data_IF_586767054634
#
_entry.id   IF_586767054634
#
_cell.length_a   1.000
_cell.length_b   1.000
_cell.length_c   1.000
_cell.angle_alpha   90.00
_cell.angle_beta   90.00
_cell.angle_gamma   90.00
#
_symmetry.space_group_name_H-M   'P 1'
#
loop_
_entity.id
_entity.type
_entity.pdbx_description
1 polymer ?
#
# COMPACT_ATOMS: atom_id res chain seq x y z
N UNK A 1 2.02 -16.88 -37.16
CA UNK A 1 1.32 -15.61 -37.37
C UNK A 1 1.99 -14.88 -35.92
N UNK A 2 3.08 -14.51 -35.98
CA UNK A 2 3.61 -14.03 -35.10
C UNK A 2 2.94 -12.29 -35.16
N UNK A 3 2.46 -12.11 -34.38
CA UNK A 3 2.11 -10.28 -33.66
C UNK A 3 3.39 -10.03 -33.29
N UNK A 4 3.54 -8.63 -33.82
CA UNK A 4 4.52 -7.86 -33.50
C UNK A 4 4.63 -7.39 -31.97
N UNK A 5 5.38 -7.49 -30.94
CA UNK A 5 5.22 -7.08 -29.50
C UNK A 5 5.05 -5.43 -29.81
N UNK A 6 5.41 -5.03 -30.62
CA UNK A 6 5.89 -3.50 -31.25
C UNK A 6 4.11 -2.83 -31.17
N UNK A 7 3.04 -3.71 -30.77
CA UNK A 7 1.68 -3.18 -30.54
C UNK A 7 0.99 -3.68 -29.22
N UNK A 8 1.44 -4.56 -28.22
CA UNK A 8 1.21 -4.67 -27.38
C UNK A 8 1.21 -3.43 -26.14
N UNK A 9 0.44 -2.86 -25.57
CA UNK A 9 0.10 -1.94 -24.78
C UNK A 9 -0.65 -2.45 -23.30
N UNK A 10 0.61 -2.13 -22.16
CA UNK A 10 0.10 -2.18 -20.91
C UNK A 10 -0.95 -1.49 -20.23
N UNK A 11 -2.37 -1.93 -19.86
CA UNK A 11 -3.39 -1.18 -19.20
C UNK A 11 -3.48 -1.48 -17.58
N UNK A 12 -3.03 -0.76 -16.78
CA UNK A 12 -3.64 -1.31 -15.59
C UNK A 12 -4.79 -1.76 -14.76
N UNK A 13 -4.97 -1.77 -13.58
CA UNK A 13 -6.07 -3.01 -13.34
C UNK A 13 -6.99 -1.58 -12.67
N UNK A 14 -7.59 -1.35 -13.03
CA UNK A 14 -8.70 0.51 -12.34
C UNK A 14 -9.42 -0.27 -11.45
N UNK A 15 -9.31 1.00 -10.35
CA UNK A 15 -9.92 1.13 -8.98
C UNK A 15 -11.12 1.99 -8.73
N UNK A 16 -12.27 1.80 -8.27
CA UNK A 16 -13.45 2.41 -7.74
C UNK A 16 -13.31 2.84 -6.55
N UNK A 17 -13.05 3.90 -6.15
CA UNK A 17 -13.51 3.86 -4.58
C UNK A 17 -14.61 4.37 -4.08
N UNK A 18 -15.11 3.90 -3.51
CA UNK A 18 -16.38 4.28 -2.50
C UNK A 18 -16.10 6.03 -1.68
N UNK A 19 -17.47 6.67 -1.80
CA UNK A 19 -17.44 8.41 -1.26
C UNK A 19 -17.42 7.65 0.42
N UNK A 20 -16.75 7.18 0.93
CA UNK A 20 -17.00 7.19 2.79
C UNK A 20 -16.61 8.58 3.14
N UNK A 21 -16.01 9.43 2.79
CA UNK A 21 -15.33 10.39 3.63
C UNK A 21 -14.18 10.10 3.97
N UNK A 22 -14.16 10.86 5.50
CA UNK A 22 -12.96 10.96 5.91
C UNK A 22 -13.31 9.99 7.40
N UNK A 23 -14.25 9.27 7.59
CA UNK A 23 -14.20 8.46 8.42
C UNK A 23 -12.78 7.08 8.85
N UNK A 24 -12.68 7.02 10.04
CA UNK A 24 -11.55 6.40 10.05
C UNK A 24 -11.23 5.36 11.55
N UNK A 25 -10.47 4.97 11.65
CA UNK A 25 -10.20 4.03 13.39
C UNK A 25 -9.24 4.93 14.75
N UNK A 26 -9.14 6.02 14.45
CA UNK A 26 -8.64 7.12 15.15
C UNK A 26 -9.22 6.93 16.55
N UNK A 27 -9.97 7.55 16.79
CA UNK A 27 -10.52 7.78 18.34
C UNK A 27 -10.64 6.71 18.63
N UNK A 28 -11.37 5.42 17.91
CA UNK A 28 -11.63 4.02 18.57
C UNK A 28 -11.11 3.24 18.71
N UNK A 29 -9.82 3.21 18.08
CA UNK A 29 -8.79 2.88 18.33
C UNK A 29 -7.42 3.48 19.79
N UNK A 30 -8.24 4.81 20.15
CA UNK A 30 -6.58 5.90 20.35
C UNK A 30 -5.47 6.09 20.12
N UNK A 31 -5.89 5.95 18.73
CA UNK A 31 -4.47 6.67 18.20
C UNK A 31 -4.73 7.82 17.58
N UNK A 32 -5.21 9.11 18.06
CA UNK A 32 -5.28 10.40 17.60
C UNK A 32 -4.23 11.00 17.17
N UNK A 33 -3.10 10.75 18.31
CA UNK A 33 -1.87 11.23 18.47
C UNK A 33 -0.70 10.84 18.42
N UNK A 34 -0.78 9.46 17.45
CA UNK A 34 0.41 8.22 17.28
C UNK A 34 0.13 8.34 15.39
N UNK A 35 1.94 8.39 14.82
CA UNK A 35 2.38 8.19 13.36
C UNK A 35 1.51 6.99 13.28
N UNK A 36 1.47 6.23 12.27
CA UNK A 36 0.50 5.18 12.05
C UNK A 36 1.08 4.36 11.00
N UNK A 37 1.45 3.39 10.73
CA UNK A 37 2.19 2.43 9.76
C UNK A 37 1.03 1.42 9.71
N UNK A 38 0.70 1.18 8.22
CA UNK A 38 -0.41 -0.46 8.69
C UNK A 38 -0.26 -1.14 7.12
N UNK A 39 -1.27 -2.05 7.38
CA UNK A 39 -1.47 -2.82 5.69
C UNK A 39 -2.73 -4.03 5.79
N UNK A 40 -3.08 -3.98 4.88
CA UNK A 40 -4.05 -4.53 4.72
C UNK A 40 -3.66 -6.33 4.08
N UNK A 41 -4.31 -6.88 4.59
CA UNK A 41 -4.03 -8.26 3.21
C UNK A 41 -4.95 -9.53 3.49
N UNK A 42 -5.40 -10.46 2.38
CA UNK A 42 -5.93 -11.45 3.05
C UNK A 42 -5.46 -12.61 3.56
N UNK A 43 -6.07 -13.21 4.46
CA UNK A 43 -5.56 -14.44 5.72
C UNK A 43 -4.86 -15.25 4.65
N UNK A 44 -3.84 -15.73 4.41
CA UNK A 44 -2.58 -16.38 3.31
C UNK A 44 -1.61 -16.41 4.36
N UNK A 45 -1.13 -17.34 4.88
CA UNK A 45 0.49 -17.70 5.13
C UNK A 45 1.45 -17.71 3.90
N UNK A 46 1.21 -17.90 2.70
CA UNK A 46 2.03 -18.09 1.73
C UNK A 46 3.04 -16.57 1.30
N UNK A 47 2.05 -15.29 1.68
CA UNK A 47 2.20 -14.17 1.01
C UNK A 47 2.95 -13.60 2.08
N UNK A 48 2.31 -13.92 3.57
CA UNK A 48 3.10 -13.71 4.82
C UNK A 48 4.99 -12.83 4.40
N UNK A 49 4.62 -11.29 4.89
CA UNK A 49 6.46 -10.81 4.65
C UNK A 49 6.70 -10.70 6.37
N UNK A 50 7.81 -10.99 6.84
CA UNK A 50 8.62 -10.69 8.13
C UNK A 50 8.58 -8.92 8.25
N UNK A 51 9.31 -8.52 7.28
CA UNK A 51 9.61 -7.46 7.22
C UNK A 51 9.07 -6.50 7.54
N UNK A 52 7.70 -5.93 8.04
CA UNK A 52 7.43 -4.54 7.29
C UNK A 52 7.22 -4.65 9.13
N UNK A 53 7.18 -6.13 9.99
CA UNK A 53 7.08 -5.45 11.13
C UNK A 53 8.62 -5.91 11.95
N UNK A 54 9.41 -6.44 11.01
CA UNK A 54 11.20 -6.54 11.56
C UNK A 54 11.48 -4.72 11.85
N UNK A 55 11.32 -4.43 10.74
CA UNK A 55 11.35 -2.93 10.78
C UNK A 55 10.78 -1.80 11.97
N UNK A 56 9.14 -2.34 11.56
CA UNK A 56 8.53 -1.75 12.79
C UNK A 56 8.95 -1.76 13.98
N UNK A 57 9.96 -3.26 14.91
CA UNK A 57 10.10 -3.30 16.08
C UNK A 57 11.57 -2.10 16.07
N UNK A 58 11.88 -1.91 14.89
CA UNK A 58 13.20 -1.04 15.10
C UNK A 58 12.69 0.42 15.71
N UNK A 59 11.80 0.79 15.23
CA UNK A 59 11.06 2.56 15.49
C UNK A 59 10.12 2.24 15.90
N UNK A 60 9.50 1.54 16.76
CA UNK A 60 8.66 1.57 17.94
C UNK A 60 8.92 2.35 18.74
N UNK A 61 8.00 3.15 19.28
CA UNK A 61 7.83 4.55 20.49
C UNK A 61 6.33 4.74 20.87
N UNK A 62 6.12 5.40 21.95
CA UNK A 62 4.44 5.66 22.93
C UNK A 62 4.15 6.19 21.37
N UNK A 63 4.45 6.79 20.57
CA UNK A 63 3.83 8.00 19.69
C UNK A 63 3.70 7.37 17.74
N UNK A 64 3.80 6.03 18.29
CA UNK A 64 4.00 5.40 17.31
C UNK A 64 2.78 4.16 16.76
N UNK A 65 2.41 3.67 16.29
CA UNK A 65 1.48 2.62 15.82
C UNK A 65 1.32 1.90 14.72
N UNK A 66 1.79 0.24 14.31
CA UNK A 66 1.21 -0.48 13.50
C UNK A 66 -0.01 -1.23 13.37
N UNK A 67 -0.78 -0.68 12.06
CA UNK A 67 -2.41 -1.63 11.69
C UNK A 67 -2.25 -2.31 10.90
N UNK A 68 -2.47 -3.80 11.13
CA UNK A 68 -2.96 -4.82 10.28
C UNK A 68 -4.60 -5.18 9.99
N UNK A 69 -4.83 -5.05 9.11
CA UNK A 69 -6.20 -5.08 8.87
C UNK A 69 -6.29 -6.61 7.57
N UNK A 70 -6.77 -7.90 8.65
CA UNK A 70 -6.44 -9.22 8.26
C UNK A 70 -5.04 -9.67 8.67
N UNK A 71 -4.69 -10.47 7.15
CA UNK A 71 -3.46 -11.04 7.37
C UNK A 71 -3.52 -12.13 8.02
N UNK A 72 -2.14 -12.99 7.67
CA UNK A 72 -1.99 -14.11 8.45
C UNK A 72 -2.26 -14.26 9.66
N UNK A 73 -2.14 -15.32 10.39
CA UNK A 73 -2.03 -15.80 11.93
C UNK A 73 -0.37 -15.37 12.31
N UNK A 74 0.69 -15.58 11.09
CA UNK A 74 1.93 -15.19 11.32
C UNK A 74 2.34 -14.11 11.64
N UNK A 75 1.57 -12.89 11.45
CA UNK A 75 1.83 -11.96 11.73
C UNK A 75 1.57 -11.19 13.26
N UNK A 76 0.65 -12.10 13.99
CA UNK A 76 0.12 -11.74 15.38
C UNK A 76 1.11 -12.44 16.08
N UNK A 77 1.80 -13.70 15.90
CA UNK A 77 2.34 -14.60 16.23
C UNK A 77 4.46 -13.81 16.16
N UNK A 78 4.37 -13.24 15.01
CA UNK A 78 5.33 -12.43 14.92
C UNK A 78 5.25 -11.14 15.69
N UNK A 79 4.19 -10.19 15.75
CA UNK A 79 4.40 -9.10 16.61
C UNK A 79 4.74 -9.69 18.59
N UNK A 80 3.84 -10.64 18.68
CA UNK A 80 3.94 -11.31 20.08
C UNK A 80 5.66 -11.56 20.28
N UNK A 81 6.28 -12.49 18.97
CA UNK A 81 7.85 -13.00 19.38
C UNK A 81 9.12 -11.83 19.68
N UNK A 82 8.74 -10.62 18.63
CA UNK A 82 9.00 -9.48 18.67
C UNK A 82 8.54 -8.27 20.30
N UNK A 83 6.93 -8.80 20.69
CA UNK A 83 7.27 -8.22 22.00
C UNK A 83 6.39 -6.50 21.61
N UNK A 84 6.37 -6.19 20.59
CA UNK A 84 5.18 -4.83 20.08
C UNK A 84 4.42 -4.45 20.82
N UNK A 85 4.51 -3.50 21.59
CA UNK A 85 3.34 -2.85 22.61
C UNK A 85 2.00 -2.26 21.50
N UNK A 86 2.77 -1.37 20.35
CA UNK A 86 1.68 -1.10 19.24
C UNK A 86 0.97 -1.14 18.48
N UNK A 87 1.05 -2.52 18.23
CA UNK A 87 0.82 -3.66 17.56
C UNK A 87 -0.74 -3.88 17.74
N UNK A 88 -2.00 -3.70 16.38
CA UNK A 88 -3.42 -4.12 16.38
C UNK A 88 -3.56 -4.42 15.33
N UNK A 89 -4.20 -5.95 15.35
CA UNK A 89 -4.87 -6.39 14.57
C UNK A 89 -6.49 -6.11 14.58
N UNK A 90 -6.65 -6.14 13.02
CA UNK A 90 -8.30 -6.01 12.90
C UNK A 90 -8.27 -6.95 12.38
N UNK A 91 -9.91 -7.30 12.07
CA UNK A 91 -10.58 -8.76 11.92
C UNK A 91 -10.19 -8.72 9.72
N UNK A 92 -9.92 -9.94 9.26
CA UNK A 92 -10.14 -9.97 8.12
C UNK A 92 -11.71 -9.91 7.74
N UNK A 93 -11.59 -8.64 6.42
CA UNK A 93 -13.04 -8.03 5.71
C UNK A 93 -12.83 -8.32 4.20
N UNK A 94 -14.42 -8.43 3.50
CA UNK A 94 -14.18 -8.03 2.46
C UNK A 94 -14.48 -6.86 2.35
N UNK A 95 -15.57 -5.84 3.12
CA UNK A 95 -16.08 -5.25 2.86
C UNK A 95 -15.47 -3.44 2.61
N UNK A 96 -15.64 -3.29 1.78
CA UNK A 96 -15.13 -1.89 0.64
C UNK A 96 -14.69 -0.74 1.79
N UNK A 97 -15.86 -0.19 2.97
CA UNK A 97 -15.91 0.49 3.35
C UNK A 97 -15.00 0.66 4.90
N UNK A 98 -15.21 -0.67 5.33
CA UNK A 98 -13.77 -0.72 6.31
C UNK A 98 -12.37 -0.88 5.91
N UNK A 99 -12.57 -1.12 4.81
CA UNK A 99 -11.07 -1.26 3.96
C UNK A 99 -10.64 -0.07 4.06
N UNK A 100 -11.54 1.35 3.45
CA UNK A 100 -11.21 2.35 3.15
C UNK A 100 -11.11 3.08 4.35
N UNK A 101 -11.96 2.75 5.42
CA UNK A 101 -11.85 3.46 6.92
C UNK A 101 -10.61 3.56 7.60
N UNK A 102 -10.24 1.92 7.21
CA UNK A 102 -8.40 1.38 7.52
C UNK A 102 -7.62 2.10 7.01
N UNK A 103 -7.72 2.60 5.67
CA UNK A 103 -6.47 3.47 5.00
C UNK A 103 -6.77 4.98 5.34
N UNK A 104 -7.84 5.54 5.68
CA UNK A 104 -8.33 6.93 6.08
C UNK A 104 -7.73 7.07 7.35
N UNK A 105 -7.20 6.08 8.13
CA UNK A 105 -6.52 5.78 9.94
C UNK A 105 -4.87 6.00 9.48
N UNK A 106 -4.22 5.61 8.55
CA UNK A 106 -3.02 5.53 8.26
C UNK A 106 -2.08 6.98 8.52
N UNK A 107 -1.00 6.95 8.27
CA UNK A 107 -0.26 7.78 8.06
C UNK A 107 0.60 7.24 6.42
N UNK A 108 1.02 6.00 6.67
CA UNK A 108 1.99 5.42 5.91
C UNK A 108 1.54 3.88 5.13
N UNK A 109 1.58 3.61 4.08
CA UNK A 109 1.01 2.21 4.31
C UNK A 109 2.48 1.51 3.83
N UNK A 110 2.79 0.52 4.92
CA UNK A 110 3.97 -0.67 4.96
C UNK A 110 3.71 -1.56 4.15
N UNK A 111 3.95 -2.27 2.81
CA UNK A 111 3.17 -3.02 2.16
C UNK A 111 4.44 -3.99 2.67
N UNK A 112 4.01 -5.32 2.29
CA UNK A 112 4.40 -6.48 2.42
C UNK A 112 4.26 -8.24 2.11
N UNK A 113 5.13 -8.30 0.82
CA UNK A 113 4.64 -9.94 0.60
C UNK A 113 5.66 -10.35 0.25
N UNK A 114 5.78 -11.39 0.48
CA UNK A 114 6.71 -12.62 0.29
C UNK A 114 7.64 -12.82 -0.64
N UNK A 115 6.44 -13.24 -2.14
CA UNK A 115 6.50 -13.09 -3.12
C UNK A 115 6.52 -11.96 -4.33
N UNK A 116 6.12 -11.09 -3.86
CA UNK A 116 6.19 -9.91 -4.50
C UNK A 116 4.72 -9.34 -5.58
N UNK A 117 4.68 -8.14 -5.91
CA UNK A 117 3.74 -7.86 -6.82
C UNK A 117 3.82 -7.83 -8.06
N UNK A 118 2.73 -8.02 -9.31
CA UNK A 118 2.69 -7.39 -10.06
C UNK A 118 1.68 -6.39 -10.48
N UNK A 119 0.63 -6.29 -10.12
CA UNK A 119 0.09 -4.69 -10.16
C UNK A 119 -0.82 -4.99 -8.95
N UNK A 120 -0.63 -4.51 -7.53
CA UNK A 120 -1.27 -4.94 -6.05
C UNK A 120 -2.90 -3.86 -6.13
N UNK A 121 -3.73 -4.42 -6.01
CA UNK A 121 -4.71 -3.57 -5.72
C UNK A 121 -4.77 -2.56 -4.39
N UNK A 122 -4.16 -3.72 -3.15
CA UNK A 122 -3.76 -3.43 -2.19
C UNK A 122 -2.64 -1.47 -2.20
N UNK A 123 -1.99 -1.45 -3.10
CA UNK A 123 -1.19 -0.73 -3.25
C UNK A 123 -1.97 0.66 -3.73
N UNK A 124 -2.95 0.34 -4.95
CA UNK A 124 -3.87 1.41 -5.41
C UNK A 124 -4.79 1.90 -4.47
N UNK A 125 -5.27 0.96 -3.73
CA UNK A 125 -5.82 1.59 -2.85
C UNK A 125 -5.63 2.69 -1.83
N UNK A 126 -4.49 2.48 -1.64
CA UNK A 126 -3.56 3.21 -0.47
C UNK A 126 -2.95 4.43 -1.54
N UNK A 127 -3.21 4.28 -2.41
CA UNK A 127 -2.47 5.68 -3.55
C UNK A 127 -3.85 6.27 -3.28
N UNK A 128 -4.95 6.01 -3.75
CA UNK A 128 -6.08 6.48 -3.74
C UNK A 128 -6.44 7.30 -2.60
N UNK A 129 -6.08 7.29 -1.39
CA UNK A 129 -5.94 7.37 0.11
C UNK A 129 -4.87 8.74 -0.02
N UNK A 130 -4.02 9.12 -1.04
CA UNK A 130 -2.75 9.52 -1.17
C UNK A 130 -1.68 9.22 -0.02
N UNK A 131 -1.85 7.91 0.63
CA UNK A 131 -0.52 7.28 1.96
C UNK A 131 0.36 7.12 0.86
N UNK A 132 1.80 7.51 1.64
CA UNK A 132 3.03 7.21 0.59
C UNK A 132 2.84 5.34 1.29
N UNK A 133 4.30 4.98 0.37
CA UNK A 133 4.13 3.45 0.36
C UNK A 133 5.27 3.36 0.66
N UNK A 134 5.90 2.37 1.58
CA UNK A 134 6.94 1.46 1.84
C UNK A 134 6.83 -0.20 1.22
N UNK A 135 7.32 -0.70 0.43
CA UNK A 135 7.77 -2.27 0.09
C UNK A 135 9.04 -2.81 -0.11
N UNK A 136 8.98 -3.44 0.14
CA UNK A 136 10.41 -4.19 -0.40
C UNK A 136 10.81 -5.08 -1.37
N UNK A 137 11.86 -5.76 -1.60
CA UNK A 137 12.48 -6.79 -2.63
C UNK A 137 11.84 -7.54 -2.69
N UNK A 138 11.55 -8.55 -3.65
CA UNK A 138 10.70 -9.95 -3.40
C UNK A 138 10.92 -10.68 -4.64
N UNK A 139 10.46 -11.91 -5.32
CA UNK A 139 11.12 -12.11 -6.61
C UNK A 139 9.70 -11.72 -7.96
N UNK A 140 8.70 -11.42 -7.51
CA UNK A 140 7.86 -10.30 -8.55
C UNK A 140 8.14 -8.78 -8.05
N UNK A 141 8.63 -7.95 -9.14
CA UNK A 141 8.89 -6.98 -8.51
C UNK A 141 8.11 -5.60 -9.69
N UNK A 142 6.58 -5.93 -9.80
CA UNK A 142 5.76 -4.98 -10.25
C UNK A 142 5.31 -3.73 -9.34
N UNK A 143 5.56 -3.99 -7.99
CA UNK A 143 5.13 -3.20 -7.38
C UNK A 143 6.52 -1.81 -7.34
N UNK A 144 7.96 -2.33 -8.00
CA UNK A 144 8.82 -1.01 -8.00
C UNK A 144 8.02 -0.16 -8.80
N UNK A 145 7.92 -0.38 -10.35
CA UNK A 145 6.97 0.45 -11.40
C UNK A 145 5.48 0.66 -10.63
N UNK A 146 5.11 0.51 -9.79
CA UNK A 146 3.55 0.75 -9.27
C UNK A 146 3.72 1.37 -8.14
N UNK A 147 4.27 1.40 -7.19
CA UNK A 147 5.26 2.41 -6.32
C UNK A 147 5.58 3.76 -7.12
N UNK A 148 6.39 3.78 -8.08
CA UNK A 148 7.42 4.98 -8.49
C UNK A 148 7.78 6.07 -7.46
N UNK A 149 7.72 7.51 -7.63
CA UNK A 149 7.85 8.32 -6.70
C UNK A 149 7.21 8.28 -5.45
N UNK A 150 5.88 7.92 -5.67
CA UNK A 150 4.58 7.18 -4.37
C UNK A 150 5.31 6.98 -3.03
N UNK A 151 6.80 6.97 -2.87
CA UNK A 151 7.40 5.88 -1.65
C UNK A 151 8.69 5.34 -2.17
N UNK A 152 8.79 3.92 -1.54
CA UNK A 152 10.28 3.62 -1.47
C UNK A 152 9.78 1.97 -2.11
N UNK A 153 10.87 1.23 -2.06
CA UNK A 153 11.21 -0.35 -2.22
C UNK A 153 12.02 -0.42 -2.08
N UNK A 154 12.35 -1.30 -0.71
CA UNK A 154 13.99 -1.11 -0.63
C UNK A 154 14.19 -2.64 -0.34
N UNK A 155 15.36 -2.79 0.08
CA UNK A 155 16.10 -4.23 0.44
C UNK A 155 16.30 -4.92 1.98
N UNK A 156 15.78 -5.92 2.53
CA UNK A 156 15.48 -5.80 4.30
C UNK A 156 14.67 -4.95 4.83
N UNK A 157 14.77 -5.39 6.17
CA UNK A 157 14.09 -4.93 6.94
C UNK A 157 14.56 -3.41 7.73
N UNK A 158 16.50 -3.28 7.39
CA UNK A 158 16.83 -2.26 8.06
C UNK A 158 16.93 -1.02 7.13
N UNK A 159 17.03 -1.32 5.89
CA UNK A 159 16.14 -0.11 5.04
C UNK A 159 14.81 -0.01 5.06
N UNK A 160 13.96 -0.59 4.87
CA UNK A 160 12.31 -0.64 5.53
C UNK A 160 12.57 0.47 6.38
N UNK A 161 13.38 0.30 7.82
CA UNK A 161 12.90 1.10 8.87
C UNK A 161 13.55 2.17 9.09
N UNK A 162 14.51 2.58 7.82
CA UNK A 162 15.37 3.62 7.52
C UNK A 162 14.44 4.64 7.00
N UNK A 163 13.59 4.12 6.02
CA UNK A 163 12.32 4.61 5.15
C UNK A 163 11.38 5.30 6.08
N UNK A 164 10.97 3.84 6.71
CA UNK A 164 10.35 4.27 7.93
C UNK A 164 10.02 5.95 8.92
N UNK A 165 11.39 5.80 9.20
CA UNK A 165 12.15 7.12 10.28
C UNK A 165 11.82 8.04 9.09
N UNK A 166 12.42 8.14 7.93
CA UNK A 166 12.40 9.25 7.07
C UNK A 166 10.64 9.66 6.60
N UNK A 167 10.00 9.13 6.83
CA UNK A 167 8.69 9.11 6.55
C UNK A 167 8.29 10.32 7.80
N UNK A 168 8.61 9.94 8.72
CA UNK A 168 8.05 10.49 10.38
C UNK A 168 8.78 11.64 10.55
N UNK A 169 10.15 11.99 10.87
CA UNK A 169 11.13 12.49 10.65
C UNK A 169 11.54 14.11 9.56
N UNK A 170 11.27 13.44 7.99
CA UNK A 170 11.40 14.52 7.44
C UNK A 170 10.10 14.42 6.65
N UNK A 171 9.60 16.16 6.79
CA UNK A 171 7.97 16.64 6.38
C UNK A 171 8.09 16.80 5.45
N UNK A 172 9.09 17.20 4.12
CA UNK A 172 9.19 17.61 3.19
C UNK A 172 8.88 16.00 2.18
N UNK A 173 9.46 15.55 2.26
CA UNK A 173 9.43 14.03 1.94
C UNK A 173 8.31 13.19 2.41
N UNK A 174 7.78 13.38 3.64
CA UNK A 174 6.19 12.63 3.61
C UNK A 174 5.25 13.27 3.17
N UNK A 175 5.10 14.74 2.62
CA UNK A 175 4.42 15.33 2.23
C UNK A 175 4.73 15.31 0.29
N UNK A 176 6.00 15.25 -0.02
CA UNK A 176 6.15 14.79 -1.09
C UNK A 176 5.94 13.92 -1.71
N UNK A 177 5.72 12.40 -0.93
CA UNK A 177 5.24 10.81 -1.60
C UNK A 177 3.96 11.12 -1.27
N UNK A 178 2.95 11.62 -0.56
CA UNK A 178 1.75 11.72 -0.37
C UNK A 178 1.09 12.69 -1.54
N UNK A 179 1.60 13.92 -2.51
CA UNK A 179 1.33 14.49 -3.31
C UNK A 179 1.54 13.07 -4.79
N UNK A 180 2.98 12.48 -4.82
CA UNK A 180 3.13 11.91 -6.26
C UNK A 180 1.75 10.37 -5.63
N UNK A 181 1.73 10.46 -4.69
CA UNK A 181 0.68 8.85 -4.18
C UNK A 181 -0.55 9.54 -4.90
N UNK A 182 -1.39 10.11 -4.99
CA UNK A 182 -2.49 10.83 -5.15
C UNK A 182 -2.44 10.99 -6.65
N UNK A 183 -1.70 11.60 -7.49
CA UNK A 183 -1.06 11.87 -8.89
C UNK A 183 -0.93 10.56 -9.35
N UNK A 184 -0.15 9.46 -8.83
CA UNK A 184 -0.15 8.32 -9.17
C UNK A 184 -1.45 7.87 -9.40
N UNK A 185 -2.13 7.35 -8.81
CA UNK A 185 -3.76 7.30 -8.15
C UNK A 185 -4.45 7.85 -9.33
N UNK A 186 -4.81 9.25 -9.49
CA UNK A 186 -5.01 9.93 -10.45
C UNK A 186 -4.81 10.15 -12.06
N UNK A 187 -3.51 9.71 -12.10
CA UNK A 187 -2.98 9.59 -13.82
C UNK A 187 -3.24 8.79 -14.04
N UNK A 188 -3.13 7.18 -13.18
CA UNK A 188 -3.12 5.53 -14.07
C UNK A 188 -3.81 4.81 -13.46
N UNK A 189 -4.56 4.90 -12.48
CA UNK A 189 -5.24 3.68 -11.62
C UNK A 189 -6.52 4.13 -11.17
N UNK A 190 -7.22 5.06 -11.52
CA UNK A 190 -7.88 6.02 -11.70
C UNK A 190 -9.42 4.90 -12.47
N UNK A 191 -10.34 4.82 -12.07
CA UNK A 191 -11.34 3.85 -12.97
C UNK A 191 -11.76 4.73 -14.37
N UNK A 192 -12.15 5.88 -14.60
CA UNK A 192 -12.09 6.99 -15.47
C UNK A 192 -10.79 6.96 -16.36
N UNK A 193 -10.02 7.34 -15.67
CA UNK A 193 -8.45 7.40 -16.59
C UNK A 193 -8.19 6.17 -17.62
N UNK A 194 -8.40 4.76 -16.72
CA UNK A 194 -7.97 3.85 -17.05
C UNK A 194 -9.35 3.45 -17.97
N UNK A 195 -9.99 3.57 -18.33
CA UNK A 195 -11.89 3.60 -19.25
C UNK A 195 -11.18 4.35 -20.67
N UNK A 196 -10.70 5.71 -20.27
CA UNK A 196 -10.54 6.14 -21.39
C UNK A 196 -9.20 6.24 -22.49
N UNK A 197 -8.16 5.18 -21.63
CA UNK A 197 -6.87 4.76 -22.41
C UNK A 197 -7.52 3.05 -23.36
N UNK A 198 -8.54 2.61 -22.58
CA UNK A 198 -9.03 1.67 -23.62
C UNK A 198 -10.10 2.17 -25.03
N UNK A 199 -11.07 3.36 -24.73
CA UNK A 199 -11.40 3.95 -25.94
C UNK A 199 -9.99 4.35 -26.66
N UNK A 200 -9.54 5.02 -25.97
CA UNK A 200 -8.25 5.28 -27.25
C UNK A 200 -7.80 4.06 -27.87
N UNK A 201 -7.56 2.97 -27.59
CA UNK A 201 -6.55 2.28 -28.31
C UNK A 201 -7.71 1.38 -28.83
N UNK A 202 -9.30 1.00 -28.33
CA UNK A 202 -10.34 0.98 -29.41
C UNK A 202 -10.27 1.88 -30.41
N UNK A 203 -10.37 3.10 -30.89
CA UNK A 203 -10.50 3.98 -31.72
C UNK A 203 -9.23 3.89 -32.97
N UNK A 204 -8.27 3.35 -32.27
CA UNK A 204 -7.05 3.17 -32.72
C UNK A 204 -6.89 2.12 -33.60
N UNK A 205 -7.98 0.68 -33.20
CA UNK A 205 -8.06 -0.38 -33.78
C UNK A 205 -8.63 -0.45 -34.94
N UNK A 206 -10.14 0.36 -34.62
CA UNK A 206 -11.27 0.49 -35.24
C UNK A 206 -11.46 1.93 -36.91
N UNK A 207 -10.34 2.54 -36.06
CA UNK A 207 -10.00 3.53 -37.48
C UNK A 207 -9.25 2.97 -38.49
N UNK A 208 -8.77 1.55 -38.54
CA UNK A 208 -7.79 0.86 -39.71
C UNK A 208 -8.12 -0.01 -40.30
#
# INVERSE_FOLDING_TARGET
>A
SGGSVDRAVSIPNPLKIPDIGDDNYREELKLENKFIFGLHQRRDNHIFSPIPLEAYDEIETDDTAFILLGGSESYQKQAKDLGLKNFICLPTTGELEIIHKFLNTLDVYAHGRSDGEQCSCAIIEAMSHSLPVISHTAPSMGQLEQIGDAGEVVEGYEDYAEVMKKMMYNKNYYVDCKINSNKRYQDVYKLETVIQKYIEIYKEVVDV
#
